data_IF_537731005148
#
_entry.id   IF_537731005148
#
_cell.length_a   1.000
_cell.length_b   1.000
_cell.length_c   1.000
_cell.angle_alpha   90.00
_cell.angle_beta   90.00
_cell.angle_gamma   90.00
#
_symmetry.space_group_name_H-M   'P 1'
#
loop_
_entity.id
_entity.type
_entity.pdbx_description
1 polymer ?
#
# COMPACT_ATOMS: atom_id res chain seq x y z
N UNK A 1 0.86 -14.39 -9.59
CA UNK A 1 1.09 -15.27 -10.65
C UNK A 1 1.48 -14.64 -12.42
N UNK A 2 1.58 -13.66 -12.49
CA UNK A 2 2.00 -12.75 -13.67
C UNK A 2 3.37 -12.85 -14.15
N UNK A 3 4.50 -13.31 -13.45
CA UNK A 3 5.52 -12.94 -13.53
C UNK A 3 5.84 -14.22 -14.84
N UNK A 4 5.62 -14.89 -15.53
CA UNK A 4 5.82 -15.63 -16.71
C UNK A 4 5.50 -14.73 -17.61
N UNK A 5 4.49 -13.84 -17.79
CA UNK A 5 3.85 -12.99 -18.59
C UNK A 5 4.72 -12.11 -19.07
N UNK A 6 4.82 -11.38 -17.80
CA UNK A 6 6.03 -9.81 -17.89
C UNK A 6 7.61 -10.76 -18.55
N UNK A 7 8.28 -12.26 -18.11
CA UNK A 7 9.47 -12.42 -18.95
C UNK A 7 9.19 -12.24 -20.65
N UNK A 8 8.02 -13.46 -20.86
CA UNK A 8 7.61 -13.51 -22.52
C UNK A 8 7.29 -12.10 -23.04
N UNK A 9 6.33 -10.96 -22.59
CA UNK A 9 6.41 -9.89 -23.14
C UNK A 9 7.71 -9.17 -23.68
N UNK A 10 8.42 -9.17 -22.35
CA UNK A 10 9.70 -8.10 -22.44
C UNK A 10 11.15 -9.32 -23.37
N UNK A 11 10.44 -10.96 -23.83
CA UNK A 11 11.39 -11.72 -24.30
C UNK A 11 12.30 -12.08 -23.47
N UNK A 12 12.30 -12.32 -22.25
CA UNK A 12 13.17 -12.82 -21.46
C UNK A 12 13.01 -14.37 -21.18
N UNK A 13 13.98 -15.12 -21.97
CA UNK A 13 13.69 -16.63 -21.35
C UNK A 13 13.88 -17.30 -19.78
N UNK A 14 14.58 -16.50 -19.16
CA UNK A 14 14.97 -16.98 -17.92
C UNK A 14 15.70 -15.85 -16.87
N UNK A 15 14.99 -15.69 -15.41
CA UNK A 15 16.24 -14.72 -14.75
C UNK A 15 16.77 -15.88 -13.51
N UNK A 16 17.56 -15.22 -13.82
CA UNK A 16 18.61 -16.50 -12.20
C UNK A 16 18.31 -15.98 -10.81
N UNK A 17 17.89 -14.80 -10.65
CA UNK A 17 17.26 -14.49 -9.31
C UNK A 17 16.43 -13.22 -9.71
N UNK A 18 15.31 -12.69 -8.79
CA UNK A 18 14.68 -12.37 -8.61
C UNK A 18 14.85 -11.35 -7.36
N UNK A 19 14.36 -10.15 -6.96
CA UNK A 19 15.03 -10.01 -5.58
C UNK A 19 13.33 -8.95 -5.26
N UNK A 20 12.90 -8.55 -4.26
CA UNK A 20 11.62 -7.92 -3.90
C UNK A 20 12.07 -7.53 -2.48
N UNK A 21 12.24 -5.94 -2.74
CA UNK A 21 12.06 -5.15 -1.16
C UNK A 21 11.11 -4.05 -1.16
N UNK A 22 10.49 -5.00 -0.11
CA UNK A 22 8.48 -4.78 0.52
C UNK A 22 8.94 -3.62 1.17
N UNK A 23 7.86 -2.47 1.27
CA UNK A 23 8.12 -1.34 1.89
C UNK A 23 7.85 -0.07 1.36
N UNK A 24 8.45 1.16 2.42
CA UNK A 24 8.19 2.47 1.66
C UNK A 24 9.57 3.04 1.70
N UNK A 25 9.91 3.61 0.30
CA UNK A 25 11.13 4.25 0.36
C UNK A 25 11.18 5.40 1.38
N UNK A 26 12.20 5.78 1.51
CA UNK A 26 12.34 7.07 2.30
C UNK A 26 11.76 8.23 1.57
N UNK A 27 12.41 8.70 0.27
CA UNK A 27 11.78 9.51 -0.22
C UNK A 27 10.13 9.46 -0.45
N UNK A 28 9.40 8.47 -0.70
CA UNK A 28 7.70 8.10 -0.55
C UNK A 28 7.37 8.82 1.18
N UNK A 29 8.44 8.63 2.10
CA UNK A 29 8.23 9.13 3.59
C UNK A 29 8.68 10.73 3.84
N UNK A 30 9.23 10.95 2.82
CA UNK A 30 9.78 12.25 2.87
C UNK A 30 8.73 13.68 1.78
N UNK A 31 7.83 12.91 1.12
CA UNK A 31 6.56 13.21 0.12
C UNK A 31 5.36 13.49 1.09
N UNK A 32 5.52 14.63 2.14
CA UNK A 32 4.57 14.58 3.05
C UNK A 32 3.16 14.60 2.50
N UNK A 33 2.67 15.15 1.07
CA UNK A 33 1.41 15.31 0.35
C UNK A 33 0.93 13.43 0.15
N UNK A 34 1.50 12.99 0.51
CA UNK A 34 1.01 11.57 -0.19
C UNK A 34 0.45 10.33 1.12
N UNK A 35 0.16 11.14 2.51
CA UNK A 35 -0.13 10.92 3.76
C UNK A 35 0.33 9.72 4.14
N UNK A 36 1.50 9.22 4.09
CA UNK A 36 2.07 7.89 4.46
C UNK A 36 2.66 8.71 6.15
N UNK A 37 3.38 10.09 6.05
CA UNK A 37 3.99 10.21 7.43
C UNK A 37 2.35 10.77 8.36
N UNK A 38 2.86 10.64 9.67
CA UNK A 38 1.63 10.73 10.74
C UNK A 38 2.09 12.21 11.33
N UNK A 39 3.43 12.79 10.84
CA UNK A 39 4.27 13.83 11.43
C UNK A 39 3.60 14.95 11.14
N UNK A 40 3.09 15.19 9.73
CA UNK A 40 2.62 16.18 8.46
C UNK A 40 1.18 16.57 8.84
N UNK A 41 0.60 17.40 8.78
CA UNK A 41 -0.75 17.41 8.73
C UNK A 41 -1.11 17.87 7.12
N UNK A 42 -1.45 16.85 6.93
CA UNK A 42 -1.77 16.76 4.99
C UNK A 42 -3.24 15.17 4.43
N UNK A 43 -3.69 15.89 3.09
CA UNK A 43 -4.80 14.99 3.01
C UNK A 43 -4.18 13.34 2.87
N UNK A 44 -5.38 12.53 3.63
CA UNK A 44 -4.97 10.90 4.05
C UNK A 44 -4.99 10.14 2.75
N UNK A 45 -4.42 10.06 1.77
CA UNK A 45 -4.18 9.42 0.55
C UNK A 45 -3.52 7.74 0.53
N UNK A 46 -2.24 7.72 1.10
CA UNK A 46 -1.55 6.20 1.35
C UNK A 46 -1.78 5.55 0.43
N UNK A 47 -1.89 6.13 -1.30
CA UNK A 47 -1.75 5.22 -2.15
C UNK A 47 -0.36 4.62 -2.91
N UNK A 48 0.33 3.74 -2.95
CA UNK A 48 1.12 3.97 -3.86
C UNK A 48 1.59 4.53 -5.12
N UNK A 49 -0.01 3.56 -6.01
CA UNK A 49 -0.29 3.70 -6.77
C UNK A 49 -1.61 5.12 -7.28
N UNK A 50 -1.36 5.95 -7.41
CA UNK A 50 -2.65 6.96 -7.58
C UNK A 50 -3.37 7.13 -8.84
N UNK A 51 -2.93 5.91 -9.54
CA UNK A 51 -4.26 5.55 -10.49
C UNK A 51 -5.35 4.81 -9.55
N UNK A 52 -5.35 4.28 -8.86
CA UNK A 52 -5.99 3.20 -8.13
C UNK A 52 -7.36 4.66 -7.19
N UNK A 53 -8.25 4.09 -7.47
CA UNK A 53 -9.92 5.02 -7.02
C UNK A 53 -9.34 5.60 -5.66
N UNK A 54 -9.54 4.43 -4.53
CA UNK A 54 -9.46 3.78 -3.33
C UNK A 54 -8.18 4.62 -2.18
N UNK A 55 -8.72 5.50 -1.62
CA UNK A 55 -7.97 6.44 -0.75
C UNK A 55 -7.86 5.76 0.69
N UNK A 56 -6.99 5.92 1.95
CA UNK A 56 -7.17 5.71 3.23
C UNK A 56 -8.46 6.64 3.91
N UNK A 57 -8.31 7.73 3.59
CA UNK A 57 -9.24 8.66 3.43
C UNK A 57 -10.85 8.12 3.50
N UNK A 58 -11.16 7.59 2.20
CA UNK A 58 -12.01 7.09 1.58
C UNK A 58 -12.37 5.78 2.70
N UNK A 59 -11.47 4.50 3.14
CA UNK A 59 -11.33 3.64 3.72
C UNK A 59 -12.49 4.22 4.92
N UNK A 60 -11.85 4.84 5.56
CA UNK A 60 -12.21 5.43 7.11
C UNK A 60 -13.34 6.03 6.95
N UNK A 61 -13.75 7.44 6.00
CA UNK A 61 -15.37 7.37 5.90
C UNK A 61 -16.52 6.51 5.23
N UNK A 62 -16.27 5.15 4.87
CA UNK A 62 -17.17 4.33 3.96
C UNK A 62 -17.24 3.11 4.74
N UNK A 63 -16.32 2.72 4.96
CA UNK A 63 -16.46 1.22 5.41
C UNK A 63 -17.01 0.83 6.86
N UNK A 64 -17.69 0.65 7.19
CA UNK A 64 -18.52 -0.10 8.76
C UNK A 64 -17.29 -0.07 9.74
N UNK A 65 -18.52 -0.70 10.82
CA UNK A 65 -17.35 -0.85 12.22
C UNK A 65 -16.26 -2.05 11.86
N UNK A 66 -16.95 -3.13 11.35
CA UNK A 66 -16.25 -4.63 11.90
C UNK A 66 -15.23 -4.62 10.21
N UNK A 67 -15.50 -3.76 9.71
CA UNK A 67 -14.28 -3.62 8.49
C UNK A 67 -13.29 -3.51 9.12
N UNK A 68 -13.39 -1.63 9.53
CA UNK A 68 -12.21 -1.54 10.26
C UNK A 68 -11.20 -2.08 11.08
N UNK A 69 -11.89 -2.00 11.44
CA UNK A 69 -11.34 -3.75 13.48
C UNK A 69 -10.76 -4.76 12.41
N UNK A 70 -11.46 -5.06 11.43
CA UNK A 70 -10.41 -6.33 11.23
C UNK A 70 -9.39 -5.88 10.22
N UNK A 71 -9.26 -4.26 9.85
CA UNK A 71 -8.17 -4.32 8.80
C UNK A 71 -6.77 -3.61 9.66
N UNK A 72 -7.41 -2.96 11.02
CA UNK A 72 -6.31 -2.69 12.03
C UNK A 72 -6.31 -4.05 12.72
N UNK A 73 -6.62 -4.74 12.82
CA UNK A 73 -6.37 -6.01 13.99
C UNK A 73 -5.01 -7.07 13.12
N UNK A 74 -5.74 -7.31 11.74
CA UNK A 74 -4.85 -8.17 10.13
C UNK A 74 -4.17 -7.98 10.14
N UNK A 75 -3.48 -5.97 10.00
CA UNK A 75 -2.84 -5.43 9.16
C UNK A 75 -1.95 -4.73 9.70
N UNK A 76 -2.63 -4.24 10.97
CA UNK A 76 -1.45 -3.62 11.97
C UNK A 76 -1.47 -4.00 13.22
N UNK A 77 -1.94 -5.25 13.68
CA UNK A 77 -1.78 -6.17 14.80
C UNK A 77 -2.04 -5.26 15.78
N UNK A 78 -3.71 -4.51 15.60
CA UNK A 78 -3.91 -3.25 16.86
C UNK A 78 -4.56 -4.19 17.96
N UNK A 79 -4.05 -4.39 18.72
CA UNK A 79 -4.65 -5.35 19.70
C UNK A 79 -5.89 -4.53 20.97
N UNK A 80 -6.16 -3.58 20.77
CA UNK A 80 -7.53 -2.61 21.13
C UNK A 80 -8.60 -2.05 19.77
N UNK A 81 -8.40 -2.73 19.00
CA UNK A 81 -9.59 -2.52 17.77
C UNK A 81 -10.44 -3.75 17.82
N UNK A 82 -11.42 -2.80 17.99
CA UNK A 82 -12.93 -3.98 19.12
C UNK A 82 -14.20 -3.64 18.11
#
# INVERSE_FOLDING_TARGET
DEIDEVLRENSIDRIDAAFMDLGLSSLQIDETDRGFSYSHDTALDMRMDTTQATTAATILATYDSRELTRIFREYGEERFAS
#
